data_IF_537120256237
#
_entry.id   IF_537120256237
#
_cell.length_a   1.000
_cell.length_b   1.000
_cell.length_c   1.000
_cell.angle_alpha   90.00
_cell.angle_beta   90.00
_cell.angle_gamma   90.00
#
_symmetry.space_group_name_H-M   'P 1'
#
loop_
_entity.id
_entity.type
_entity.pdbx_description
1 polymer ?
#
# COMPACT_ATOMS: atom_id res chain seq x y z
N UNK A 1 15.42 -38.16 13.19
CA UNK A 1 14.50 -36.87 13.66
C UNK A 1 14.07 -35.95 13.19
N UNK A 2 13.18 -35.79 12.64
CA UNK A 2 11.67 -36.00 13.76
C UNK A 2 10.73 -36.09 12.60
N UNK A 3 9.65 -37.05 12.65
CA UNK A 3 8.26 -36.34 12.51
C UNK A 3 7.32 -35.35 12.97
N UNK A 4 6.83 -34.48 12.11
CA UNK A 4 6.82 -33.19 12.95
C UNK A 4 5.38 -33.19 12.02
N UNK A 5 4.35 -34.12 13.26
CA UNK A 5 2.61 -34.52 13.34
C UNK A 5 2.27 -32.75 13.50
N UNK A 6 1.13 -32.58 12.49
CA UNK A 6 -0.18 -32.07 12.51
C UNK A 6 -0.56 -31.02 11.58
N UNK A 7 -2.16 -31.36 11.04
CA UNK A 7 -2.70 -30.62 10.17
C UNK A 7 -3.86 -30.05 11.11
N UNK A 8 -4.03 -29.00 11.83
CA UNK A 8 -5.27 -28.46 12.84
C UNK A 8 -6.38 -28.07 11.67
N UNK A 9 -7.51 -28.88 11.41
CA UNK A 9 -8.50 -28.28 10.52
C UNK A 9 -9.69 -27.49 11.98
N UNK A 10 -10.44 -26.94 11.64
CA UNK A 10 -11.89 -27.38 12.17
C UNK A 10 -12.20 -26.27 12.78
N UNK A 11 -13.22 -25.19 12.68
CA UNK A 11 -14.38 -25.00 13.04
C UNK A 11 -15.50 -25.46 12.22
N UNK A 12 -15.60 -26.44 12.24
CA UNK A 12 -17.17 -27.33 11.96
C UNK A 12 -18.24 -26.60 12.62
N UNK A 13 -18.65 -26.00 12.43
CA UNK A 13 -20.28 -25.40 13.09
C UNK A 13 -21.23 -26.29 12.49
N UNK A 14 -21.19 -27.48 13.15
CA UNK A 14 -22.17 -28.51 12.76
C UNK A 14 -22.25 -29.93 13.18
N UNK A 15 -22.37 -29.33 14.46
CA UNK A 15 -22.87 -30.56 15.29
C UNK A 15 -24.19 -30.89 15.11
N UNK A 16 -24.58 -31.95 13.44
CA UNK A 16 -25.20 -33.04 13.92
C UNK A 16 -25.25 -33.98 15.12
N UNK A 17 -26.06 -33.50 15.70
CA UNK A 17 -26.91 -34.38 16.69
C UNK A 17 -27.47 -35.93 15.94
N UNK A 18 -26.54 -36.77 16.55
CA UNK A 18 -26.84 -38.12 15.88
C UNK A 18 -28.03 -38.20 16.08
N UNK A 19 -28.65 -39.10 14.99
CA UNK A 19 -30.19 -39.46 14.64
C UNK A 19 -29.92 -40.77 15.03
N UNK A 20 -30.94 -40.76 16.00
CA UNK A 20 -31.57 -42.15 16.76
C UNK A 20 -31.82 -43.08 15.34
N UNK A 21 -31.92 -44.49 15.59
CA UNK A 21 -32.01 -45.08 14.57
C UNK A 21 -33.85 -45.44 14.86
N UNK A 22 -34.60 -45.19 13.50
CA UNK A 22 -35.72 -44.93 13.31
C UNK A 22 -36.21 -46.70 13.26
N UNK A 23 -36.89 -47.26 14.58
CA UNK A 23 -37.29 -48.74 13.87
C UNK A 23 -38.56 -48.43 13.14
N UNK A 24 -38.95 -49.71 12.32
CA UNK A 24 -40.32 -50.07 11.68
C UNK A 24 -41.05 -50.62 12.44
N UNK A 25 -42.33 -50.13 12.34
CA UNK A 25 -43.49 -51.58 12.81
C UNK A 25 -44.06 -52.18 12.15
N UNK A 26 -44.89 -53.08 12.17
CA UNK A 26 -45.08 -54.09 11.41
C UNK A 26 -46.45 -53.71 10.24
N UNK A 27 -47.16 -52.71 10.06
CA UNK A 27 -48.12 -52.04 9.73
C UNK A 27 -47.90 -50.74 9.32
N UNK A 28 -47.61 -50.25 7.72
CA UNK A 28 -46.73 -49.46 7.04
C UNK A 28 -47.19 -47.84 6.76
N UNK A 29 -46.28 -47.46 7.67
CA UNK A 29 -46.09 -46.11 6.67
C UNK A 29 -45.13 -45.40 7.41
N UNK A 30 -43.84 -44.29 6.94
CA UNK A 30 -42.38 -44.28 6.94
C UNK A 30 -41.60 -44.62 8.02
N UNK A 31 -40.50 -45.19 6.58
CA UNK A 31 -39.16 -46.17 7.22
C UNK A 31 -37.94 -45.45 6.96
N UNK A 32 -38.42 -44.10 5.93
CA UNK A 32 -37.16 -43.21 5.93
C UNK A 32 -37.50 -41.53 6.75
N UNK A 33 -36.21 -41.67 7.20
CA UNK A 33 -36.19 -40.09 7.27
C UNK A 33 -36.50 -39.62 6.48
N UNK A 34 -37.37 -38.46 7.23
CA UNK A 34 -38.21 -37.51 6.42
C UNK A 34 -37.23 -36.27 5.61
N UNK A 35 -36.79 -36.47 4.38
CA UNK A 35 -35.80 -35.37 4.14
C UNK A 35 -36.47 -33.97 3.76
N UNK A 36 -35.99 -33.36 4.54
CA UNK A 36 -36.08 -31.83 4.76
C UNK A 36 -35.71 -31.14 3.65
N UNK A 37 -36.01 -30.27 2.79
CA UNK A 37 -35.55 -29.69 1.32
C UNK A 37 -34.63 -28.75 2.13
N UNK A 38 -33.19 -28.87 1.41
CA UNK A 38 -32.05 -28.08 1.64
C UNK A 38 -32.67 -26.53 1.07
N UNK A 39 -32.21 -25.81 2.29
CA UNK A 39 -32.40 -24.44 1.83
C UNK A 39 -31.20 -23.35 1.98
N UNK A 40 -30.41 -23.06 1.23
CA UNK A 40 -29.13 -22.76 1.34
C UNK A 40 -29.16 -20.85 2.07
N UNK A 41 -30.92 -20.53 1.72
CA UNK A 41 -30.86 -19.39 2.44
C UNK A 41 -31.66 -19.18 3.56
N UNK A 42 -31.67 -20.71 4.62
CA UNK A 42 -32.67 -20.48 5.31
C UNK A 42 -31.73 -20.04 6.77
N UNK A 43 -31.97 -18.73 7.11
CA UNK A 43 -31.02 -18.41 8.55
C UNK A 43 -30.40 -17.03 7.87
N UNK A 44 -30.41 -16.50 6.51
CA UNK A 44 -29.94 -15.34 6.48
C UNK A 44 -31.19 -14.42 5.99
N UNK A 45 -31.03 -13.02 6.66
CA UNK A 45 -31.83 -12.17 6.68
C UNK A 45 -31.22 -11.22 5.35
N UNK A 46 -32.06 -10.90 4.13
CA UNK A 46 -31.54 -10.13 3.28
C UNK A 46 -31.03 -9.13 3.82
N UNK A 47 -31.22 -8.20 4.78
CA UNK A 47 -30.48 -7.46 5.31
C UNK A 47 -28.79 -7.36 6.26
N UNK A 48 -28.99 -8.73 6.48
CA UNK A 48 -27.68 -9.20 7.23
C UNK A 48 -26.71 -9.53 5.92
N UNK A 49 -26.66 -10.36 4.66
CA UNK A 49 -26.54 -10.19 3.02
C UNK A 49 -25.91 -9.05 2.90
N UNK A 50 -26.74 -7.89 2.89
CA UNK A 50 -26.52 -6.68 2.45
C UNK A 50 -25.41 -6.25 3.31
N UNK A 51 -25.57 -6.48 4.41
CA UNK A 51 -24.67 -5.41 5.59
C UNK A 51 -22.96 -6.66 5.54
N UNK A 52 -23.18 -7.86 5.73
CA UNK A 52 -21.73 -8.29 5.03
C UNK A 52 -20.92 -7.99 3.80
N UNK A 53 -22.09 -7.86 2.83
CA UNK A 53 -21.29 -7.31 1.64
C UNK A 53 -20.47 -6.14 1.67
N UNK A 54 -21.73 -4.92 2.36
CA UNK A 54 -20.96 -3.69 2.60
C UNK A 54 -19.69 -3.51 3.13
N UNK A 55 -19.73 -4.30 4.30
CA UNK A 55 -18.44 -4.03 5.06
C UNK A 55 -17.52 -4.99 4.55
N UNK A 56 -17.33 -6.66 3.85
CA UNK A 56 -16.24 -6.45 3.11
C UNK A 56 -16.04 -5.49 2.13
N UNK A 57 -16.79 -4.78 0.65
CA UNK A 57 -16.51 -4.17 -0.10
C UNK A 57 -15.86 -2.69 1.08
N UNK A 58 -16.15 -2.29 1.82
CA UNK A 58 -15.19 -1.24 2.56
C UNK A 58 -13.90 -1.64 2.88
N UNK A 59 -14.01 -2.91 3.27
CA UNK A 59 -12.76 -3.10 3.86
C UNK A 59 -11.41 -3.51 2.70
N UNK A 60 -12.23 -3.75 1.25
CA UNK A 60 -11.09 -4.22 0.28
C UNK A 60 -10.91 -2.48 -0.37
N UNK A 61 -11.97 -1.75 -0.22
CA UNK A 61 -11.87 -0.48 -0.99
C UNK A 61 -10.59 -0.13 0.37
N UNK A 62 -10.72 -0.06 1.51
CA UNK A 62 -9.51 0.38 2.43
C UNK A 62 -8.24 0.19 2.18
N UNK A 63 -8.19 -1.23 1.89
CA UNK A 63 -6.67 -1.63 1.65
C UNK A 63 -6.10 -1.14 0.23
N UNK A 64 -7.24 -1.01 -0.63
CA UNK A 64 -7.03 -0.57 -2.54
C UNK A 64 -6.68 1.36 -1.94
N UNK A 65 -7.22 1.78 -1.31
CA UNK A 65 -7.07 3.01 -0.97
C UNK A 65 -5.61 2.98 -0.49
N UNK A 66 -5.45 2.73 0.82
CA UNK A 66 -3.87 2.31 1.32
C UNK A 66 -2.66 2.02 0.54
N UNK A 67 -2.83 1.72 -0.62
CA UNK A 67 -1.84 0.59 -1.44
C UNK A 67 -1.67 2.10 -2.34
N UNK A 68 -2.86 2.86 -2.54
CA UNK A 68 -2.45 3.99 -3.79
C UNK A 68 -2.10 5.01 -2.81
N UNK A 69 -2.05 5.36 -1.69
CA UNK A 69 -1.55 6.58 -0.98
C UNK A 69 0.26 6.55 -0.80
N UNK A 70 -0.21 5.19 -0.51
CA UNK A 70 1.54 4.73 -0.17
C UNK A 70 2.39 4.63 -1.72
N UNK A 71 1.89 4.55 -2.77
CA UNK A 71 2.44 4.31 -3.97
C UNK A 71 2.58 5.60 -4.08
N UNK A 72 1.60 6.80 -3.91
CA UNK A 72 1.50 8.65 -4.41
C UNK A 72 2.51 9.34 -3.28
N UNK A 73 2.51 8.27 -2.17
CA UNK A 73 3.44 9.48 -1.34
C UNK A 73 5.06 8.69 -1.80
N UNK A 74 4.87 7.76 -1.90
CA UNK A 74 6.43 7.08 -2.47
C UNK A 74 6.84 7.83 -4.22
N UNK A 75 5.92 8.37 -4.84
CA UNK A 75 5.88 9.14 -6.10
C UNK A 75 6.41 10.89 -5.29
N UNK A 76 5.69 11.39 -4.74
CA UNK A 76 5.63 12.45 -4.22
C UNK A 76 7.00 12.71 -3.61
N UNK A 77 7.62 11.91 -2.19
CA UNK A 77 8.83 11.91 -1.40
C UNK A 77 10.07 11.76 -3.31
N UNK A 78 10.04 10.84 -3.70
CA UNK A 78 10.77 11.45 -5.35
C UNK A 78 10.99 12.38 -6.07
N UNK A 79 9.90 13.06 -6.35
CA UNK A 79 9.78 14.16 -6.97
C UNK A 79 10.19 15.27 -5.94
N UNK A 80 9.76 15.37 -4.80
CA UNK A 80 10.34 16.61 -3.74
C UNK A 80 12.19 16.42 -3.75
N UNK A 81 13.01 14.99 -3.53
CA UNK A 81 13.64 15.24 -3.84
C UNK A 81 14.62 15.60 -4.75
N UNK A 82 14.47 15.03 -5.86
CA UNK A 82 14.44 15.47 -7.32
C UNK A 82 14.49 17.32 -7.03
N UNK A 83 13.42 17.96 -6.82
CA UNK A 83 13.28 19.42 -6.83
C UNK A 83 14.24 19.77 -6.00
N UNK A 84 14.69 19.41 -4.67
CA UNK A 84 15.37 19.68 -3.91
C UNK A 84 17.05 19.76 -4.23
N UNK A 85 16.90 18.49 -4.69
CA UNK A 85 18.51 18.68 -5.92
C UNK A 85 18.77 19.56 -6.74
N UNK A 86 17.58 19.84 -7.21
CA UNK A 86 17.48 21.03 -8.33
C UNK A 86 17.87 22.29 -7.94
N UNK A 87 17.33 22.84 -6.81
CA UNK A 87 17.25 23.67 -6.18
C UNK A 87 18.70 24.09 -5.66
N UNK A 88 19.38 23.13 -4.89
CA UNK A 88 20.51 23.07 -4.47
C UNK A 88 21.48 23.48 -5.40
N UNK A 89 21.51 22.46 -6.39
CA UNK A 89 22.30 22.54 -7.80
C UNK A 89 22.42 24.52 -8.25
N UNK A 90 20.95 25.18 -8.69
CA UNK A 90 20.79 26.24 -8.70
C UNK A 90 21.38 27.19 -8.16
N UNK A 91 21.16 27.05 -6.93
CA UNK A 91 21.90 28.06 -5.53
C UNK A 91 23.21 28.23 -5.95
N UNK A 92 24.11 26.68 -6.09
CA UNK A 92 25.26 26.63 -5.73
C UNK A 92 25.91 26.93 -7.05
N UNK A 93 25.36 27.36 -8.22
CA UNK A 93 25.71 28.03 -9.96
C UNK A 93 25.59 29.31 -9.77
N UNK A 94 24.38 29.79 -8.90
CA UNK A 94 24.38 31.41 -8.75
C UNK A 94 25.28 31.63 -7.90
N UNK A 95 26.35 30.86 -6.87
CA UNK A 95 27.47 31.50 -6.12
C UNK A 95 28.60 31.88 -6.92
N UNK A 96 28.36 30.46 -7.73
CA UNK A 96 29.95 30.28 -8.78
C UNK A 96 29.43 31.34 -9.50
N UNK A 97 28.52 31.67 -10.07
CA UNK A 97 28.76 32.60 -11.19
C UNK A 97 29.04 34.31 -10.83
N UNK A 98 28.31 34.36 -9.45
CA UNK A 98 28.94 35.44 -8.40
C UNK A 98 30.32 35.49 -8.57
N UNK A 99 31.01 34.36 -7.71
CA UNK A 99 31.95 34.12 -7.70
C UNK A 99 33.31 34.57 -8.92
N UNK A 100 32.55 34.06 -10.09
CA UNK A 100 33.63 34.38 -11.29
C UNK A 100 33.78 35.60 -11.33
N UNK A 101 32.26 36.02 -11.47
CA UNK A 101 32.09 37.42 -11.75
C UNK A 101 33.01 38.64 -10.99
N UNK A 102 33.36 38.77 -9.90
CA UNK A 102 34.10 38.70 -9.06
C UNK A 102 35.81 39.04 -9.42
N UNK A 103 35.96 37.31 -9.49
CA UNK A 103 37.29 37.17 -9.90
C UNK A 103 37.86 37.40 -11.07
N UNK A 104 36.39 37.38 -12.30
CA UNK A 104 36.72 38.15 -13.30
C UNK A 104 37.24 40.32 -13.13
N UNK A 105 36.14 40.77 -12.43
CA UNK A 105 36.54 41.89 -11.99
C UNK A 105 37.79 42.34 -11.46
N UNK A 106 38.13 41.44 -10.63
CA UNK A 106 39.54 41.63 -10.09
C UNK A 106 40.86 41.29 -10.57
N UNK A 107 40.81 40.37 -11.62
CA UNK A 107 41.71 40.25 -12.75
C UNK A 107 42.11 41.39 -13.58
N UNK A 108 40.47 41.57 -14.02
CA UNK A 108 40.41 42.67 -15.11
C UNK A 108 41.50 44.33 -14.31
N UNK A 109 41.19 44.40 -12.99
CA UNK A 109 41.82 45.69 -12.34
C UNK A 109 43.43 45.50 -12.05
N UNK A 110 43.83 44.04 -12.07
CA UNK A 110 44.96 43.64 -11.78
C UNK A 110 45.74 44.46 -13.02
N UNK A 111 45.09 43.89 -13.94
CA UNK A 111 45.58 44.01 -15.87
C UNK A 111 45.53 45.65 -16.16
N UNK A 112 44.90 46.21 -15.52
CA UNK A 112 44.70 47.67 -15.93
C UNK A 112 45.68 48.67 -14.85
N UNK A 113 45.85 47.92 -13.61
CA UNK A 113 47.21 48.43 -12.60
C UNK A 113 48.95 47.81 -13.15
N UNK A 114 48.47 46.83 -13.94
CA UNK A 114 49.75 46.64 -14.44
C UNK A 114 50.07 47.64 -16.06
N UNK A 115 49.06 47.08 -16.56
CA UNK A 115 49.04 48.30 -17.92
C UNK A 115 49.60 49.91 -17.32
N UNK A 116 49.23 50.59 -16.70
CA UNK A 116 49.57 51.91 -16.11
C UNK A 116 50.74 51.79 -15.30
N UNK A 117 50.72 50.39 -14.30
CA UNK A 117 52.50 50.90 -13.64
C UNK A 117 53.67 50.57 -14.35
N UNK A 118 53.51 50.10 -15.87
CA UNK A 118 53.88 49.82 -16.87
C UNK A 118 54.18 51.11 -17.50
N UNK A 119 53.52 51.57 -18.07
CA UNK A 119 53.39 53.03 -18.65
C UNK A 119 54.08 53.95 -17.60
N UNK A 120 54.41 54.08 -16.28
CA UNK A 120 54.36 55.07 -15.37
C UNK A 120 56.27 54.91 -14.98
N UNK A 121 56.49 53.64 -15.28
CA UNK A 121 58.15 52.87 -14.34
C UNK A 121 58.53 52.62 -15.74
N UNK A 122 58.18 52.37 -16.58
CA UNK A 122 59.11 52.29 -18.31
C UNK A 122 59.41 53.53 -18.86
#
# INVERSE_FOLDING_TARGET
MSDDEAPTLVPAEGQERASKPLGMRKNGKQWHEQKKAFRPSKGLTTFEKRAKERAAMAQMKAKEKEMKEEKEAMRKEKTEKIREKRAKKEEKERYEKMAETMHRKRVERLKRKEKRNKLINS
#
